data_IF_541122719933
#
_entry.id   IF_541122719933
#
_cell.length_a   1.000
_cell.length_b   1.000
_cell.length_c   1.000
_cell.angle_alpha   90.00
_cell.angle_beta   90.00
_cell.angle_gamma   90.00
#
_symmetry.space_group_name_H-M   'P 1'
#
loop_
_entity.id
_entity.type
_entity.pdbx_description
1 polymer ?
#
# COMPACT_ATOMS: atom_id res chain seq x y z
N UNK A 1 -11.41 -17.23 -7.96
CA UNK A 1 -12.62 -16.55 -7.42
C UNK A 1 -11.45 -15.40 -6.43
N UNK A 2 -10.90 -14.70 -7.01
CA UNK A 2 -11.32 -12.88 -7.11
C UNK A 2 -10.46 -12.51 -7.54
N UNK A 3 -11.31 -11.96 -9.20
CA UNK A 3 -10.78 -10.70 -9.75
C UNK A 3 -10.69 -9.31 -9.06
N UNK A 4 -10.05 -9.33 -7.92
CA UNK A 4 -9.86 -8.15 -7.29
C UNK A 4 -8.68 -7.42 -8.06
N UNK A 5 -8.97 -6.13 -8.82
CA UNK A 5 -8.20 -5.11 -9.70
C UNK A 5 -6.93 -4.88 -9.00
N UNK A 6 -6.59 -4.86 -7.59
CA UNK A 6 -5.64 -4.78 -6.74
C UNK A 6 -4.96 -6.36 -6.80
N UNK A 7 -5.11 -7.59 -7.31
CA UNK A 7 -4.68 -8.82 -6.45
C UNK A 7 -3.73 -9.51 -7.41
N UNK A 8 -3.67 -8.63 -8.83
CA UNK A 8 -3.16 -9.25 -10.06
C UNK A 8 -2.36 -8.59 -10.67
N UNK A 9 -0.84 -8.74 -11.06
CA UNK A 9 -0.07 -7.77 -11.58
C UNK A 9 1.19 -7.49 -11.73
N UNK A 10 2.20 -8.09 -12.02
CA UNK A 10 3.38 -7.81 -12.80
C UNK A 10 3.69 -6.23 -13.09
N UNK A 11 4.33 -5.64 -12.17
CA UNK A 11 4.13 -3.93 -12.33
C UNK A 11 3.90 -3.24 -11.15
N UNK A 12 4.30 -1.74 -11.69
CA UNK A 12 4.47 -0.69 -10.58
C UNK A 12 3.73 -1.32 -9.23
N UNK A 13 3.57 -0.87 -8.57
CA UNK A 13 3.05 -0.34 -6.81
C UNK A 13 3.09 0.69 -6.34
N UNK A 14 2.11 1.47 -6.08
CA UNK A 14 2.42 2.74 -5.21
C UNK A 14 2.10 2.78 -3.71
N UNK A 15 2.05 3.49 -2.51
CA UNK A 15 2.06 3.15 -0.98
C UNK A 15 1.56 4.52 -1.17
N UNK A 16 0.13 5.12 -0.83
CA UNK A 16 -0.14 6.36 -0.58
C UNK A 16 -0.73 5.93 0.68
N UNK A 17 -0.45 7.71 1.11
CA UNK A 17 -0.80 8.01 2.67
C UNK A 17 -1.79 9.10 2.58
N UNK A 18 -2.90 8.78 3.84
CA UNK A 18 -3.54 10.33 3.70
C UNK A 18 -3.16 11.13 4.31
N UNK A 19 -3.73 12.42 4.81
CA UNK A 19 -3.30 13.17 6.05
C UNK A 19 -3.56 12.52 7.66
N UNK A 20 -4.32 11.72 7.46
CA UNK A 20 -4.36 11.00 9.02
C UNK A 20 -3.99 9.60 9.18
N UNK A 21 -2.28 9.95 8.41
CA UNK A 21 -1.30 8.70 8.28
C UNK A 21 -1.44 7.72 7.71
N UNK A 22 -2.77 6.69 7.42
CA UNK A 22 -3.43 6.26 7.09
C UNK A 22 -2.68 5.40 5.83
N UNK A 23 -2.23 4.70 5.45
CA UNK A 23 -0.92 4.40 4.29
C UNK A 23 -2.14 2.59 3.33
N UNK A 24 -2.05 3.05 2.11
CA UNK A 24 -3.00 2.07 1.44
C UNK A 24 -1.78 1.97 0.05
N UNK A 25 -1.82 0.49 -0.16
CA UNK A 25 -1.50 0.17 -1.44
C UNK A 25 -2.09 0.50 -2.31
N UNK A 26 -1.97 1.17 -3.76
CA UNK A 26 -2.33 1.51 -5.04
C UNK A 26 -1.52 1.16 -6.07
N UNK A 27 -2.26 1.28 -7.16
CA UNK A 27 -1.82 0.83 -8.60
C UNK A 27 -1.47 2.15 -9.41
N UNK A 28 -0.53 2.19 -9.67
CA UNK A 28 -0.01 3.87 -10.26
C UNK A 28 -0.86 4.00 -12.16
N UNK A 29 -1.94 2.73 -12.15
CA UNK A 29 -2.60 2.91 -13.64
C UNK A 29 -4.13 3.65 -12.70
N UNK A 30 -4.56 3.58 -11.84
CA UNK A 30 -5.33 4.09 -10.90
C UNK A 30 -5.08 5.64 -10.69
N UNK A 31 -6.23 6.32 -11.05
CA UNK A 31 -6.31 7.22 -10.70
C UNK A 31 -6.04 7.59 -8.60
N UNK A 32 -5.20 8.70 -8.33
CA UNK A 32 -5.23 8.24 -6.91
C UNK A 32 -6.31 9.53 -6.18
N UNK A 33 -7.33 8.70 -5.45
CA UNK A 33 -7.93 10.05 -4.87
C UNK A 33 -7.64 11.38 -4.14
N UNK A 34 -8.32 12.50 -4.30
CA UNK A 34 -8.06 13.82 -3.63
C UNK A 34 -7.85 13.56 -2.01
N UNK A 35 -7.07 13.83 -1.73
CA UNK A 35 -6.18 14.20 -0.04
C UNK A 35 -5.26 12.79 0.52
N UNK A 36 -5.08 11.42 -0.99
CA UNK A 36 -4.05 11.03 -1.08
C UNK A 36 -2.96 11.11 -1.64
N UNK A 37 -1.51 11.39 -1.24
CA UNK A 37 -0.49 11.66 -1.36
C UNK A 37 0.42 10.34 -1.97
N UNK A 38 1.36 10.21 -3.23
CA UNK A 38 1.95 8.90 -3.20
C UNK A 38 3.13 9.47 -2.25
N UNK A 39 3.60 8.36 -1.30
CA UNK A 39 4.61 7.91 -0.43
C UNK A 39 6.15 7.64 -0.70
N UNK A 40 5.43 6.36 -1.30
CA UNK A 40 6.73 5.18 -2.21
C UNK A 40 6.00 4.59 -3.57
N UNK A 41 7.01 4.16 -4.41
CA UNK A 41 6.74 3.39 -5.38
C UNK A 41 7.62 2.53 -5.51
N UNK A 42 6.95 1.14 -5.83
CA UNK A 42 7.72 -0.43 -5.61
C UNK A 42 7.72 -0.88 -7.22
N UNK A 43 8.77 -1.42 -8.11
CA UNK A 43 8.16 -1.79 -9.22
C UNK A 43 7.88 -3.54 -9.12
N UNK A 44 7.44 -3.85 -7.69
CA UNK A 44 7.02 -4.87 -7.43
C UNK A 44 6.18 -5.16 -6.02
N UNK A 45 5.25 -5.74 -5.97
CA UNK A 45 3.95 -6.13 -4.42
C UNK A 45 5.45 -6.12 -3.21
N UNK A 46 6.12 -7.11 -3.39
CA UNK A 46 7.35 -7.25 -2.49
C UNK A 46 8.05 -5.91 -1.71
N UNK A 47 8.29 -4.84 -2.73
CA UNK A 47 8.99 -4.19 -2.59
C UNK A 47 8.12 -2.90 -1.72
N UNK A 48 7.04 -2.83 -2.07
CA UNK A 48 5.68 -1.79 -1.55
C UNK A 48 5.35 -2.26 0.04
N UNK A 49 5.40 -4.14 -0.13
CA UNK A 49 5.06 -4.53 1.13
C UNK A 49 6.20 -4.35 2.19
N UNK A 50 7.08 -4.62 1.92
CA UNK A 50 8.27 -4.49 2.47
C UNK A 50 8.56 -2.75 3.00
N UNK A 51 8.26 -1.63 2.41
CA UNK A 51 8.04 -0.97 3.07
C UNK A 51 7.11 -0.32 3.66
N UNK A 52 5.60 -0.69 3.64
CA UNK A 52 4.94 -0.56 4.13
C UNK A 52 5.10 -1.20 5.78
N UNK A 53 5.58 -2.49 5.70
CA UNK A 53 6.25 -3.30 7.46
C UNK A 53 7.34 -2.17 8.13
N UNK A 54 8.00 -1.42 6.96
CA UNK A 54 9.02 -1.23 7.65
C UNK A 54 8.99 0.47 8.09
N UNK A 55 7.67 1.11 7.08
CA UNK A 55 7.61 2.40 8.17
C UNK A 55 6.00 2.68 8.29
N UNK A 56 4.96 1.87 8.09
CA UNK A 56 4.07 1.26 8.86
C UNK A 56 3.98 0.46 10.35
N UNK A 57 4.47 1.42 11.25
CA UNK A 57 4.39 1.19 12.63
C UNK A 57 2.46 0.59 12.79
N UNK A 58 2.77 -0.30 12.65
CA UNK A 58 0.54 -1.32 13.22
C UNK A 58 1.26 -0.96 14.22
N UNK A 59 -0.44 -0.15 14.66
CA UNK A 59 -0.85 -0.04 16.31
C UNK A 59 -0.95 -1.81 16.38
N UNK A 60 0.03 -2.07 17.20
CA UNK A 60 0.15 -3.83 17.13
C UNK A 60 -1.20 -4.08 17.77
N UNK A 61 -1.66 -4.51 16.69
CA UNK A 61 -2.97 -6.11 17.71
C UNK A 61 -2.12 -6.60 18.53
N UNK A 62 -2.32 -6.52 20.00
CA UNK A 62 -1.95 -7.22 20.91
C UNK A 62 -1.10 -8.54 20.96
N UNK A 63 0.45 -9.21 20.71
CA UNK A 63 0.29 -10.55 20.31
C UNK A 63 -0.41 -11.34 21.29
N UNK A 64 -1.28 -12.29 20.76
CA UNK A 64 -2.48 -13.06 21.41
C UNK A 64 -1.74 -14.07 21.34
N UNK A 65 -1.59 -15.16 23.19
CA UNK A 65 -0.76 -15.83 23.74
C UNK A 65 -0.09 -16.71 22.93
#
# INVERSE_FOLDING_TARGET
>A
MSGNPFDGGDGDWLVVANAGGQHALWRPHLKVPEGWRIVHTATARDGALDYVEQHFTPMAPTPTP
#
